data_IF_616768446565
#
_entry.id   IF_616768446565
#
_cell.length_a   1.000
_cell.length_b   1.000
_cell.length_c   1.000
_cell.angle_alpha   90.00
_cell.angle_beta   90.00
_cell.angle_gamma   90.00
#
_symmetry.space_group_name_H-M   'P 1'
#
loop_
_entity.id
_entity.type
_entity.pdbx_description
1 polymer ?
#
# COMPACT_ATOMS: atom_id res chain seq x y z
N UNK A 1 0.27 -3.00 22.42
CA UNK A 1 -0.11 -3.52 21.05
C UNK A 1 0.76 -3.19 19.88
N UNK A 2 1.99 -3.08 19.35
CA UNK A 2 2.75 -2.85 18.09
C UNK A 2 1.40 -2.67 16.87
N UNK A 3 1.19 -1.41 16.44
CA UNK A 3 0.00 -1.45 15.57
C UNK A 3 0.87 -2.01 13.92
N UNK A 4 1.34 -1.94 13.96
CA UNK A 4 2.14 -2.97 12.81
C UNK A 4 2.15 -4.73 12.68
N UNK A 5 2.21 -5.15 13.81
CA UNK A 5 2.23 -6.46 14.52
C UNK A 5 0.46 -6.15 14.37
N UNK A 6 0.05 -5.86 14.72
CA UNK A 6 -2.11 -6.29 14.68
C UNK A 6 -2.34 -6.02 13.11
N UNK A 7 -1.20 -5.06 11.97
CA UNK A 7 -2.14 -5.03 10.94
C UNK A 7 -1.54 -5.96 9.90
N UNK A 8 -0.12 -6.94 9.92
CA UNK A 8 0.43 -7.83 9.99
C UNK A 8 -0.97 -9.17 9.69
N UNK A 9 -1.30 -8.89 11.27
CA UNK A 9 -1.90 -10.85 11.99
C UNK A 9 -3.51 -10.33 11.25
N UNK A 10 -3.66 -9.30 11.24
CA UNK A 10 -5.08 -9.20 10.34
C UNK A 10 -5.06 -9.56 8.67
N UNK A 11 -3.81 -8.60 8.15
CA UNK A 11 -4.07 -9.32 7.01
C UNK A 11 -3.63 -11.12 6.57
N UNK A 12 -2.96 -11.65 7.42
CA UNK A 12 -2.46 -13.19 7.09
C UNK A 12 -3.68 -13.78 7.66
N UNK A 13 -4.30 -13.44 8.58
CA UNK A 13 -6.27 -13.83 8.68
C UNK A 13 -7.29 -14.22 7.62
N UNK A 14 -6.80 -12.67 6.88
CA UNK A 14 -7.72 -12.50 5.76
C UNK A 14 -7.35 -13.24 4.59
N UNK A 15 -5.83 -13.08 4.46
CA UNK A 15 -5.31 -14.11 3.59
C UNK A 15 -6.06 -15.87 3.39
N UNK A 16 -5.71 -16.17 4.57
CA UNK A 16 -5.70 -17.78 4.98
C UNK A 16 -7.29 -18.08 4.44
N UNK A 17 -8.16 -16.89 5.11
CA UNK A 17 -9.73 -17.03 4.55
C UNK A 17 -9.93 -17.16 3.66
N UNK A 18 -9.37 -16.33 2.55
CA UNK A 18 -9.74 -15.81 1.25
C UNK A 18 -9.06 -16.87 0.59
N UNK A 19 -7.80 -18.17 0.52
CA UNK A 19 -7.02 -18.70 0.26
C UNK A 19 -8.01 -20.13 0.49
N UNK A 20 -8.68 -20.39 1.29
CA UNK A 20 -9.37 -21.06 1.82
C UNK A 20 -10.54 -21.52 0.55
N UNK A 21 -11.45 -20.23 0.79
CA UNK A 21 -12.43 -20.42 -0.17
C UNK A 21 -12.00 -20.26 -1.38
N UNK A 22 -10.96 -19.88 -1.93
CA UNK A 22 -10.70 -19.86 -3.70
C UNK A 22 -10.27 -21.20 -3.92
N UNK A 23 -9.48 -22.02 -2.90
CA UNK A 23 -9.38 -23.62 -2.86
C UNK A 23 -10.51 -24.53 -3.04
N UNK A 24 -11.57 -24.25 -2.02
CA UNK A 24 -13.07 -24.79 -2.73
C UNK A 24 -13.41 -24.31 -3.98
N UNK A 25 -13.15 -23.36 -4.84
CA UNK A 25 -13.81 -22.49 -5.71
C UNK A 25 -15.37 -21.99 -5.08
N UNK A 26 -15.22 -21.36 -4.09
CA UNK A 26 -16.44 -20.96 -3.70
C UNK A 26 -16.44 -19.90 -3.30
N UNK A 27 -17.70 -18.88 -2.60
CA UNK A 27 -17.84 -17.45 -2.92
C UNK A 27 -18.15 -16.67 -1.49
N UNK A 28 -17.59 -15.48 -1.05
CA UNK A 28 -18.06 -15.27 -0.04
C UNK A 28 -19.40 -14.86 0.48
N UNK A 29 -20.47 -15.16 0.11
CA UNK A 29 -22.03 -15.41 -0.12
C UNK A 29 -21.88 -17.20 0.39
N UNK A 30 -21.28 -18.29 -0.11
CA UNK A 30 -21.43 -19.69 0.39
C UNK A 30 -20.75 -19.88 1.47
N UNK A 31 -19.27 -19.65 2.04
CA UNK A 31 -18.05 -20.10 2.71
C UNK A 31 -18.47 -19.50 4.24
N UNK A 32 -18.56 -20.41 5.30
CA UNK A 32 -18.34 -19.79 6.74
C UNK A 32 -17.39 -20.64 7.56
N UNK A 33 -16.35 -19.81 8.53
CA UNK A 33 -15.52 -20.41 9.16
C UNK A 33 -16.02 -20.79 10.21
N UNK A 34 -15.51 -21.29 11.34
CA UNK A 34 -15.57 -21.87 12.43
C UNK A 34 -14.49 -21.87 13.04
N UNK A 35 -14.08 -20.89 13.98
CA UNK A 35 -12.45 -20.56 14.72
C UNK A 35 -12.76 -21.41 15.97
N UNK A 36 -14.09 -22.39 16.52
CA UNK A 36 -13.63 -22.33 17.70
C UNK A 36 -12.94 -23.67 17.73
N UNK A 37 -12.77 -24.19 19.47
CA UNK A 37 -11.75 -25.18 19.45
C UNK A 37 -12.09 -26.71 19.14
N UNK A 38 -11.39 -27.08 18.60
CA UNK A 38 -11.43 -28.33 17.81
C UNK A 38 -12.33 -28.80 16.33
N UNK A 39 -12.29 -27.14 15.62
CA UNK A 39 -12.85 -27.04 14.52
C UNK A 39 -11.26 -26.68 13.08
N UNK A 40 -11.80 -27.40 12.20
CA UNK A 40 -10.50 -27.42 11.02
C UNK A 40 -9.99 -26.30 10.47
N UNK A 41 -10.47 -25.12 10.57
CA UNK A 41 -10.15 -23.50 10.37
C UNK A 41 -9.71 -23.25 12.13
N UNK A 42 -10.09 -23.58 12.66
CA UNK A 42 -8.84 -23.45 14.27
C UNK A 42 -7.81 -23.63 14.12
N UNK A 43 -7.66 -25.60 13.61
CA UNK A 43 -6.37 -26.04 13.65
C UNK A 43 -5.80 -25.33 12.76
N UNK A 44 -5.90 -25.42 11.57
CA UNK A 44 -5.27 -24.85 10.39
C UNK A 44 -4.75 -23.42 11.11
N UNK A 45 -5.42 -22.38 11.02
CA UNK A 45 -4.83 -21.10 11.53
C UNK A 45 -3.58 -21.58 13.12
N UNK A 46 -3.88 -22.75 13.83
CA UNK A 46 -2.91 -22.56 15.15
C UNK A 46 -1.97 -23.43 14.29
N UNK A 47 -1.69 -24.08 13.56
CA UNK A 47 -0.50 -24.53 12.91
C UNK A 47 0.29 -23.54 12.19
N UNK A 48 -0.39 -23.22 11.24
CA UNK A 48 0.00 -21.93 10.92
C UNK A 48 0.70 -20.38 11.19
N UNK A 49 0.03 -19.95 12.48
CA UNK A 49 0.24 -18.67 13.30
C UNK A 49 0.73 -18.95 14.68
N UNK A 50 0.24 -19.93 15.14
CA UNK A 50 0.65 -20.35 16.78
C UNK A 50 -0.06 -19.34 17.70
N UNK A 51 -1.52 -18.63 17.29
CA UNK A 51 -1.99 -17.83 17.95
C UNK A 51 -2.85 -18.35 19.13
N UNK A 52 -2.78 -17.97 20.46
CA UNK A 52 -3.62 -18.41 21.22
C UNK A 52 -5.20 -18.24 20.93
N UNK A 53 -5.70 -18.66 21.98
CA UNK A 53 -7.43 -18.29 21.44
C UNK A 53 -8.19 -17.19 21.91
N UNK A 54 -7.26 -16.33 22.89
CA UNK A 54 -8.14 -14.92 23.36
C UNK A 54 -7.13 -14.09 21.70
N UNK A 55 -6.07 -14.01 21.80
CA UNK A 55 -5.73 -13.84 20.77
C UNK A 55 -5.69 -13.71 19.24
N UNK A 56 -6.63 -14.52 18.49
CA UNK A 56 -7.22 -15.20 17.51
C UNK A 56 -8.72 -14.47 18.06
N UNK A 57 -9.58 -14.56 18.90
CA UNK A 57 -10.29 -14.36 18.78
C UNK A 57 -10.53 -12.49 19.34
N UNK A 58 -9.76 -11.90 19.68
CA UNK A 58 -9.18 -10.66 19.66
C UNK A 58 -9.33 -10.05 18.10
N UNK A 59 -7.94 -10.51 17.30
CA UNK A 59 -7.69 -10.36 15.91
C UNK A 59 -9.44 -10.54 15.18
N UNK A 60 -9.89 -11.38 14.75
CA UNK A 60 -11.08 -11.59 14.52
C UNK A 60 -12.10 -10.47 15.44
N UNK A 61 -12.47 -10.28 16.07
CA UNK A 61 -13.34 -8.94 16.95
C UNK A 61 -12.52 -7.36 15.77
N UNK A 62 -11.26 -6.92 16.03
CA UNK A 62 -10.73 -5.99 15.08
C UNK A 62 -11.56 -5.94 13.91
N UNK A 63 -11.00 -7.45 12.77
CA UNK A 63 -12.18 -7.55 11.58
C UNK A 63 -13.14 -7.02 11.31
N UNK A 64 -13.90 -7.48 12.75
CA UNK A 64 -15.69 -7.54 12.55
C UNK A 64 -15.68 -5.97 12.77
N UNK A 65 -15.32 -5.51 13.72
CA UNK A 65 -15.13 -4.10 14.08
C UNK A 65 -15.14 -2.98 12.58
N UNK A 66 -13.70 -3.21 11.90
CA UNK A 66 -13.38 -2.80 10.47
C UNK A 66 -13.85 -3.35 9.46
N UNK A 67 -15.25 -4.22 9.81
CA UNK A 67 -16.34 -4.53 8.53
C UNK A 67 -15.54 -5.59 7.16
N UNK A 68 -14.64 -5.84 8.04
CA UNK A 68 -13.85 -6.96 7.09
C UNK A 68 -14.68 -8.42 7.45
N UNK A 69 -14.91 -8.78 8.15
CA UNK A 69 -15.59 -10.02 8.41
C UNK A 69 -17.10 -9.33 8.97
N UNK A 70 -18.08 -10.80 8.66
CA UNK A 70 -19.09 -10.85 9.22
C UNK A 70 -19.14 -12.08 10.45
N UNK A 71 -19.99 -11.61 11.45
CA UNK A 71 -20.65 -12.51 12.37
C UNK A 71 -22.00 -12.92 12.66
N UNK A 72 -22.16 -13.95 12.14
CA UNK A 72 -23.69 -14.39 12.28
C UNK A 72 -24.03 -14.69 14.02
N UNK A 73 -25.12 -14.83 14.25
CA UNK A 73 -25.49 -15.51 15.57
C UNK A 73 -25.13 -16.76 16.58
N UNK A 74 -24.04 -17.20 15.72
CA UNK A 74 -23.15 -18.10 16.20
C UNK A 74 -21.61 -17.84 17.28
N UNK A 75 -21.31 -16.49 17.25
CA UNK A 75 -19.93 -16.05 18.22
C UNK A 75 -18.97 -16.54 16.84
N UNK A 76 -17.99 -17.20 17.22
CA UNK A 76 -16.96 -17.37 16.38
C UNK A 76 -17.27 -18.80 15.59
N UNK A 77 -17.94 -19.17 15.28
CA UNK A 77 -18.67 -20.51 14.70
C UNK A 77 -19.01 -20.16 13.10
N UNK A 78 -19.79 -19.09 13.02
CA UNK A 78 -20.20 -18.63 11.71
C UNK A 78 -19.38 -17.58 11.42
N UNK A 79 -18.44 -17.14 10.96
CA UNK A 79 -17.35 -16.21 10.42
C UNK A 79 -17.19 -16.16 8.72
N UNK A 80 -17.40 -14.79 8.19
CA UNK A 80 -17.52 -14.51 7.06
C UNK A 80 -16.96 -13.52 6.07
N UNK A 81 -16.06 -13.92 5.27
CA UNK A 81 -15.20 -13.05 4.83
C UNK A 81 -16.14 -11.26 4.44
N UNK A 82 -16.48 -10.44 4.02
CA UNK A 82 -17.00 -9.11 3.03
C UNK A 82 -15.88 -8.91 2.16
N UNK A 83 -16.75 -8.35 1.20
CA UNK A 83 -16.58 -7.96 -0.43
C UNK A 83 -14.68 -6.85 0.36
N UNK A 84 -15.05 -5.78 1.48
CA UNK A 84 -13.92 -5.29 2.22
C UNK A 84 -12.90 -6.53 2.23
N UNK A 85 -12.97 -7.32 2.88
CA UNK A 85 -12.27 -8.40 3.72
C UNK A 85 -11.61 -9.26 2.43
N UNK A 86 -12.24 -9.71 1.87
CA UNK A 86 -11.80 -10.28 0.36
C UNK A 86 -10.73 -9.39 0.21
N UNK A 87 -11.22 -7.50 -0.68
CA UNK A 87 -9.99 -7.22 -1.70
C UNK A 87 -8.70 -6.57 -1.10
N UNK A 88 -8.87 -6.14 0.32
CA UNK A 88 -7.66 -6.40 1.58
C UNK A 88 -7.16 -7.56 1.12
N UNK A 89 -7.44 -8.91 1.62
CA UNK A 89 -6.85 -10.15 1.31
C UNK A 89 -6.05 -10.18 -0.25
N UNK A 90 -6.89 -9.89 -0.90
CA UNK A 90 -6.34 -10.01 -2.97
C UNK A 90 -4.99 -8.95 -2.91
N UNK A 91 -5.42 -7.94 -1.88
CA UNK A 91 -4.06 -6.26 -1.86
C UNK A 91 -3.29 -6.62 -1.94
N UNK A 92 -3.27 -7.80 -0.55
CA UNK A 92 -1.99 -7.93 0.43
C UNK A 92 -1.24 -9.21 -1.06
N UNK A 93 -2.13 -10.35 -0.82
CA UNK A 93 -1.50 -11.44 -1.49
C UNK A 93 -0.78 -10.70 -2.89
N UNK A 94 -1.11 -9.98 -3.52
CA UNK A 94 -1.09 -9.75 -4.97
C UNK A 94 -0.07 -8.84 -4.93
N UNK A 95 0.04 -7.75 -3.75
CA UNK A 95 0.82 -6.72 -3.61
C UNK A 95 1.11 -5.50 -4.33
N UNK A 96 2.10 -4.61 -4.19
CA UNK A 96 1.87 -2.63 -4.61
C UNK A 96 2.37 -3.27 -6.44
N UNK A 97 2.63 -4.48 -6.99
CA UNK A 97 2.84 -5.50 -8.25
C UNK A 97 1.92 -5.53 -9.10
N UNK A 98 0.80 -5.34 -8.77
CA UNK A 98 -0.21 -5.22 -9.96
C UNK A 98 -0.46 -4.44 -10.66
N UNK A 99 0.34 -3.98 -11.28
CA UNK A 99 -0.15 -2.65 -12.08
C UNK A 99 -1.09 -3.37 -13.58
N UNK A 100 -0.63 -4.53 -14.10
CA UNK A 100 -1.35 -5.00 -15.30
C UNK A 100 -3.00 -5.19 -15.14
N UNK A 101 -3.27 -5.76 -13.56
CA UNK A 101 -4.92 -5.81 -14.08
C UNK A 101 -6.34 -4.78 -13.51
N UNK A 102 -5.73 -3.73 -13.37
CA UNK A 102 -6.39 -2.34 -14.28
C UNK A 102 -7.24 -2.60 -15.38
N UNK A 103 -7.76 -3.59 -15.77
CA UNK A 103 -8.40 -3.76 -16.96
C UNK A 103 -9.61 -2.85 -16.96
N UNK A 104 -10.07 -1.57 -17.27
CA UNK A 104 -10.81 -1.09 -17.16
C UNK A 104 -10.37 0.28 -16.33
N UNK A 105 -10.36 1.33 -16.86
CA UNK A 105 -10.20 2.58 -15.78
C UNK A 105 -11.12 2.71 -14.68
N UNK A 106 -11.17 2.45 -13.61
CA UNK A 106 -12.49 2.20 -12.17
C UNK A 106 -11.92 3.92 -12.05
N UNK A 107 -12.64 4.60 -12.39
CA UNK A 107 -13.06 5.74 -11.39
C UNK A 107 -13.52 5.87 -10.07
N UNK A 108 -12.82 5.55 -8.73
CA UNK A 108 -13.03 5.35 -7.55
C UNK A 108 -13.33 7.02 -7.30
N UNK A 109 -13.40 7.87 -7.56
CA UNK A 109 -13.50 9.56 -7.11
C UNK A 109 -13.39 10.01 -7.78
N UNK A 110 -13.54 11.64 -7.73
CA UNK A 110 -13.01 12.74 -8.64
C UNK A 110 -12.55 13.80 -8.45
N UNK A 111 -11.15 13.67 -7.91
CA UNK A 111 -10.73 14.90 -7.26
C UNK A 111 -10.74 16.44 -8.17
N UNK A 112 -11.39 17.02 -7.72
CA UNK A 112 -11.12 18.50 -8.32
C UNK A 112 -10.05 19.06 -7.85
N UNK A 113 -8.99 19.58 -8.30
CA UNK A 113 -7.73 20.34 -7.74
C UNK A 113 -7.81 21.51 -8.43
N UNK A 114 -7.74 22.59 -7.98
CA UNK A 114 -7.57 24.22 -8.34
C UNK A 114 -6.19 24.50 -8.11
N UNK A 115 -4.79 23.49 -8.81
CA UNK A 115 -3.69 24.00 -8.40
C UNK A 115 -3.17 22.74 -9.17
N UNK A 116 -1.38 22.99 -9.33
CA UNK A 116 -1.30 21.50 -9.44
C UNK A 116 -1.06 20.48 -8.74
N UNK A 117 -1.66 19.35 -8.64
CA UNK A 117 -2.14 18.29 -7.82
C UNK A 117 -1.13 17.26 -8.02
N UNK A 118 -0.71 16.68 -6.90
CA UNK A 118 0.01 15.30 -6.80
C UNK A 118 -0.77 14.22 -6.18
N UNK A 119 -1.19 12.67 -7.01
CA UNK A 119 -1.36 12.14 -6.51
C UNK A 119 -0.59 10.95 -6.51
N UNK A 120 -0.50 10.26 -5.34
CA UNK A 120 0.47 9.22 -5.07
C UNK A 120 2.19 10.07 -5.39
N UNK A 121 3.41 9.11 -4.70
CA UNK A 121 4.31 9.60 -4.73
C UNK A 121 5.41 9.41 -6.05
N UNK A 122 4.77 8.75 -6.39
CA UNK A 122 5.50 8.26 -8.09
C UNK A 122 6.52 10.08 -9.10
N UNK A 123 5.50 10.85 -9.02
CA UNK A 123 6.26 11.84 -10.04
C UNK A 123 7.17 12.07 -9.15
N UNK A 124 6.86 12.64 -7.79
CA UNK A 124 8.23 13.47 -6.88
C UNK A 124 9.22 12.48 -7.18
N UNK A 125 9.29 11.22 -7.04
CA UNK A 125 10.32 10.51 -6.91
C UNK A 125 11.30 10.66 -8.22
N UNK A 126 10.37 10.70 -9.36
CA UNK A 126 11.06 10.36 -10.80
C UNK A 126 11.80 11.97 -11.41
N UNK A 127 11.01 12.81 -10.84
CA UNK A 127 11.46 14.26 -11.13
C UNK A 127 12.79 14.62 -9.96
N UNK A 128 13.11 14.20 -8.52
CA UNK A 128 13.91 13.94 -8.23
C UNK A 128 15.24 13.34 -8.54
N UNK A 129 14.51 12.21 -9.31
CA UNK A 129 15.59 11.50 -9.66
C UNK A 129 16.21 11.47 -10.86
N UNK A 130 15.54 12.53 -11.84
CA UNK A 130 15.74 13.01 -12.80
C UNK A 130 17.05 14.21 -12.49
N UNK A 131 16.62 15.01 -11.65
CA UNK A 131 17.62 15.83 -11.04
C UNK A 131 19.26 15.67 -10.33
N UNK A 132 18.75 14.88 -9.95
CA UNK A 132 20.21 13.83 -8.95
C UNK A 132 20.59 13.47 -10.65
N UNK A 133 20.30 12.81 -11.46
CA UNK A 133 21.06 12.00 -12.34
C UNK A 133 21.74 12.98 -13.68
N UNK A 134 21.01 14.55 -13.64
CA UNK A 134 21.67 15.59 -14.28
C UNK A 134 22.70 16.23 -13.66
N UNK A 135 22.56 16.44 -12.32
CA UNK A 135 23.85 16.60 -11.50
C UNK A 135 25.24 15.95 -11.81
N UNK A 136 25.00 14.70 -11.50
CA UNK A 136 26.29 13.07 -11.84
C UNK A 136 26.50 13.77 -12.65
N UNK A 137 25.76 13.54 -14.00
CA UNK A 137 26.02 13.18 -14.86
C UNK A 137 26.68 14.89 -15.89
N UNK A 138 26.56 15.62 -15.21
CA UNK A 138 27.30 17.06 -14.86
C UNK A 138 29.00 17.00 -14.13
N UNK A 139 28.41 16.24 -13.53
CA UNK A 139 29.96 15.85 -12.21
C UNK A 139 31.03 14.84 -13.21
N UNK A 140 30.29 14.03 -13.57
CA UNK A 140 31.11 12.62 -14.39
C UNK A 140 31.63 13.02 -16.13
N UNK A 141 31.05 14.33 -16.46
CA UNK A 141 31.13 15.14 -17.42
C UNK A 141 32.57 15.41 -17.77
N UNK A 142 33.72 15.33 -18.95
CA UNK A 142 34.85 15.94 -19.19
C UNK A 142 34.96 17.47 -19.23
N UNK A 143 34.01 17.91 -18.94
CA UNK A 143 34.03 19.31 -19.00
C UNK A 143 35.21 19.79 -17.93
N UNK A 144 35.41 21.21 -17.83
CA UNK A 144 36.41 22.13 -16.78
C UNK A 144 35.61 22.40 -15.56
N UNK A 145 35.63 22.45 -14.56
CA UNK A 145 35.09 22.55 -13.02
C UNK A 145 34.83 24.13 -13.29
N UNK A 146 34.97 24.71 -14.06
CA UNK A 146 34.19 26.23 -14.18
C UNK A 146 32.83 26.13 -14.97
N UNK A 147 32.86 25.10 -15.72
CA UNK A 147 32.01 24.92 -16.78
C UNK A 147 31.15 23.96 -15.99
N UNK A 148 31.11 22.90 -15.12
CA UNK A 148 30.71 22.22 -14.53
C UNK A 148 30.08 22.67 -13.10
N UNK A 149 30.19 24.27 -12.87
CA UNK A 149 30.18 25.04 -11.69
C UNK A 149 29.26 25.38 -12.13
N UNK A 150 29.33 26.36 -13.32
CA UNK A 150 28.47 27.39 -13.93
C UNK A 150 26.85 26.46 -14.63
N UNK A 151 27.25 24.82 -15.25
CA UNK A 151 26.20 24.64 -15.02
C UNK A 151 24.96 24.23 -14.24
N UNK A 152 25.62 23.92 -12.81
CA UNK A 152 24.93 23.48 -11.62
C UNK A 152 24.37 24.51 -11.37
N UNK A 153 24.81 25.91 -11.24
CA UNK A 153 24.00 27.19 -10.95
C UNK A 153 23.46 27.93 -11.58
N UNK A 154 23.43 27.44 -13.07
CA UNK A 154 21.97 27.32 -14.23
C UNK A 154 20.99 26.86 -13.38
N UNK A 155 21.02 25.59 -13.25
CA UNK A 155 20.16 24.37 -12.92
C UNK A 155 19.86 25.07 -11.45
N UNK A 156 20.33 25.08 -10.63
CA UNK A 156 19.87 25.74 -9.20
C UNK A 156 18.72 26.81 -9.60
N UNK A 157 18.82 28.21 -10.10
CA UNK A 157 18.13 29.22 -10.46
C UNK A 157 17.19 28.91 -11.70
N UNK A 158 17.15 27.93 -11.88
CA UNK A 158 16.02 27.46 -13.09
C UNK A 158 14.98 26.82 -12.10
N UNK A 159 15.60 26.06 -10.92
CA UNK A 159 14.46 25.75 -10.06
C UNK A 159 13.64 26.17 -9.35
N UNK A 160 14.56 27.58 -8.38
CA UNK A 160 14.38 28.68 -7.55
C UNK A 160 12.76 29.47 -8.12
N UNK A 161 12.97 29.73 -9.74
CA UNK A 161 12.32 30.40 -10.61
C UNK A 161 10.63 29.96 -9.55
N UNK A 162 10.51 31.02 -9.19
CA UNK A 162 8.88 30.74 -8.71
C UNK A 162 7.79 30.35 -9.87
N UNK A 163 7.53 30.60 -11.02
CA UNK A 163 6.89 30.16 -11.73
C UNK A 163 7.13 28.19 -12.20
N UNK A 164 8.53 27.58 -11.69
CA UNK A 164 9.01 26.46 -12.11
C UNK A 164 8.98 25.77 -10.61
N UNK A 165 8.94 26.46 -9.83
CA UNK A 165 8.59 25.87 -8.39
C UNK A 165 7.38 25.88 -7.96
N UNK A 166 6.70 26.84 -8.52
CA UNK A 166 5.17 26.24 -8.33
C UNK A 166 4.56 25.22 -9.02
N UNK A 167 5.13 24.83 -10.50
CA UNK A 167 4.43 23.76 -11.32
C UNK A 167 5.20 22.28 -10.41
N UNK A 168 6.34 22.54 -9.93
CA UNK A 168 7.10 21.16 -9.94
C UNK A 168 7.10 20.97 -8.23
N UNK A 169 6.06 21.90 -7.55
CA UNK A 169 5.72 21.70 -5.88
C UNK A 169 6.89 21.60 -5.04
N UNK A 170 6.62 20.94 -3.77
CA UNK A 170 7.48 20.47 -2.77
C UNK A 170 8.80 20.27 -2.88
N UNK A 171 9.03 19.99 -3.93
CA UNK A 171 10.74 19.61 -4.57
C UNK A 171 11.61 20.38 -4.55
N UNK A 172 11.24 21.54 -4.87
CA UNK A 172 12.26 22.85 -5.48
C UNK A 172 12.52 23.28 -3.50
N UNK A 173 12.34 22.76 -2.70
CA UNK A 173 12.70 22.98 -1.03
C UNK A 173 13.95 22.03 -0.81
N UNK A 174 13.75 21.13 -1.74
CA UNK A 174 15.01 19.73 -1.35
C UNK A 174 15.94 20.08 -2.41
N UNK A 175 15.55 20.21 -3.84
CA UNK A 175 16.25 20.00 -4.91
C UNK A 175 17.39 21.54 -4.76
N UNK A 176 16.95 22.88 -4.06
CA UNK A 176 17.77 23.56 -4.10
C UNK A 176 18.74 23.10 -2.69
N UNK A 177 19.06 22.48 -1.89
CA UNK A 177 19.94 21.98 -0.97
C UNK A 177 20.84 20.60 -1.63
N UNK A 178 20.39 20.42 -2.80
CA UNK A 178 21.33 19.41 -3.45
C UNK A 178 22.49 19.49 -4.38
N UNK A 179 21.93 21.45 -5.05
CA UNK A 179 22.85 22.17 -5.87
C UNK A 179 24.07 23.42 -5.43
#
# INVERSE_FOLDING_TARGET
MDAEKIQSDIDLLLTYMNDDMEQLGETINTVRFSFEAGKTDRTAIDEQLNWTEEYLYKIINICYSRSLLKKNSGGFSRIQLTEEGQSRAISVKHGKNRSYELGASMQIATLNVHGPAQVGNGNVQNIHNVFNQLIEKIDESGASDEDKAEAKSRLAKFIEHPLVGSIVGGLAGSLSGLV
#
